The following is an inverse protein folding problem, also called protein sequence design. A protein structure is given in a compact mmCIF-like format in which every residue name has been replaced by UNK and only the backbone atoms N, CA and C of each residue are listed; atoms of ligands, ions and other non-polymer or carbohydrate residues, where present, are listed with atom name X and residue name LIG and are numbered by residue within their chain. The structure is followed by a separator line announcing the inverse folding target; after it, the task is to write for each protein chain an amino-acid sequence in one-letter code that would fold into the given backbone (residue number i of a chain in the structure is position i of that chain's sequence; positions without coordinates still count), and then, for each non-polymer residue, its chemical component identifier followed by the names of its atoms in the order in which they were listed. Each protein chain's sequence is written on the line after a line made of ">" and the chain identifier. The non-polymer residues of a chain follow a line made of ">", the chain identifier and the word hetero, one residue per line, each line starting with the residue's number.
data_IF_484614485499
#
_entry.id   IF_484614485499
#
_cell.length_a   1.000
_cell.length_b   1.000
_cell.length_c   1.000
_cell.angle_alpha   90.00
_cell.angle_beta   90.00
_cell.angle_gamma   90.00
#
_symmetry.space_group_name_H-M   'P 1'
#
loop_
_entity.id
_entity.type
_entity.pdbx_description
1 polymer ?
#
# COMPACT_ATOMS: atom_id res chain seq x y z
N UNK A 1 34.50 6.57 -48.40
CA UNK A 1 33.07 6.41 -47.86
C UNK A 1 32.78 5.38 -46.88
N UNK A 2 33.23 4.55 -47.69
CA UNK A 2 33.18 3.19 -46.48
C UNK A 2 33.56 3.22 -44.92
N UNK A 3 34.94 3.78 -44.67
CA UNK A 3 35.22 4.16 -43.58
C UNK A 3 34.75 5.12 -42.74
N UNK A 4 34.20 6.30 -43.31
CA UNK A 4 33.11 7.18 -42.63
C UNK A 4 31.66 6.96 -41.72
N UNK A 5 31.60 5.72 -42.40
CA UNK A 5 30.00 4.78 -42.09
C UNK A 5 30.32 3.93 -40.71
N UNK A 6 31.55 2.94 -40.93
CA UNK A 6 31.98 2.40 -40.13
C UNK A 6 32.83 2.58 -39.08
N UNK A 7 33.04 4.08 -38.69
CA UNK A 7 33.67 5.00 -37.77
C UNK A 7 32.72 4.82 -36.27
N UNK A 8 32.04 3.82 -35.85
CA UNK A 8 31.52 4.07 -34.76
C UNK A 8 32.29 4.27 -33.05
N UNK A 9 33.45 4.28 -33.67
CA UNK A 9 34.59 4.73 -32.58
C UNK A 9 33.88 5.42 -31.74
N UNK A 10 32.99 6.58 -31.47
CA UNK A 10 32.49 7.38 -30.38
C UNK A 10 31.60 6.99 -30.16
N UNK A 11 30.71 5.71 -30.86
CA UNK A 11 29.35 5.51 -30.24
C UNK A 11 29.26 4.99 -28.33
N UNK A 12 30.63 4.11 -28.50
CA UNK A 12 30.46 4.23 -26.53
C UNK A 12 31.07 4.87 -26.01
N UNK A 13 31.73 5.88 -26.54
CA UNK A 13 31.61 7.41 -25.76
C UNK A 13 30.44 7.88 -25.44
N UNK A 14 29.84 7.92 -26.41
CA UNK A 14 28.46 8.79 -26.68
C UNK A 14 27.28 7.60 -25.36
N UNK A 15 27.39 6.53 -25.88
CA UNK A 15 26.68 5.88 -24.95
C UNK A 15 27.12 5.98 -23.32
N UNK A 16 28.26 5.80 -23.01
CA UNK A 16 28.88 6.31 -21.55
C UNK A 16 28.57 7.31 -21.06
N UNK A 17 28.07 8.38 -21.64
CA UNK A 17 28.28 10.00 -21.17
C UNK A 17 26.31 10.17 -20.95
N UNK A 18 25.87 9.35 -22.20
CA UNK A 18 24.59 8.92 -21.98
C UNK A 18 23.92 8.20 -20.48
N UNK A 19 24.66 7.40 -20.30
CA UNK A 19 24.34 6.29 -18.86
C UNK A 19 24.62 7.08 -18.01
N UNK A 20 25.89 8.05 -17.68
CA UNK A 20 26.56 9.01 -16.90
C UNK A 20 25.12 10.15 -16.70
N UNK A 21 24.85 10.85 -17.30
CA UNK A 21 23.82 11.65 -17.72
C UNK A 21 22.08 11.19 -16.77
N UNK A 22 21.87 10.30 -17.59
CA UNK A 22 21.22 9.43 -16.37
C UNK A 22 21.31 9.46 -15.12
N UNK A 23 22.17 8.80 -14.48
CA UNK A 23 22.93 8.31 -13.30
C UNK A 23 22.76 10.05 -12.48
N UNK A 24 23.11 10.85 -13.22
CA UNK A 24 22.98 12.16 -12.68
C UNK A 24 21.70 12.86 -12.71
N UNK A 25 20.87 12.60 -13.53
CA UNK A 25 19.27 13.14 -13.19
C UNK A 25 18.67 12.25 -12.40
N UNK A 26 19.19 11.13 -12.17
CA UNK A 26 18.41 10.50 -11.32
C UNK A 26 18.96 10.85 -9.53
N UNK A 27 19.97 10.85 -9.64
CA UNK A 27 20.64 10.98 -8.07
C UNK A 27 19.89 12.88 -8.02
N UNK A 28 20.12 13.58 -8.85
CA UNK A 28 19.33 15.36 -8.76
C UNK A 28 17.57 15.14 -8.52
N UNK A 29 16.92 14.08 -8.83
CA UNK A 29 16.06 13.99 -8.81
C UNK A 29 15.36 13.41 -7.11
N UNK A 30 16.58 12.71 -6.82
CA UNK A 30 16.25 11.86 -5.37
C UNK A 30 16.70 13.02 -4.73
N UNK A 31 17.75 13.71 -4.74
CA UNK A 31 17.97 14.84 -3.97
C UNK A 31 16.73 16.40 -3.94
N UNK A 32 16.20 16.37 -5.04
CA UNK A 32 15.00 17.34 -5.31
C UNK A 32 13.88 17.16 -4.16
N UNK A 33 13.36 15.63 -4.03
CA UNK A 33 12.92 14.45 -3.43
C UNK A 33 13.27 14.76 -1.64
N UNK A 34 14.46 14.36 -1.56
CA UNK A 34 14.62 14.73 0.09
C UNK A 34 15.07 16.39 0.35
N UNK A 35 15.29 16.75 -0.06
CA UNK A 35 15.16 18.45 0.02
C UNK A 35 13.72 18.90 0.37
N UNK A 36 13.09 18.74 -0.70
CA UNK A 36 11.26 18.65 -0.40
C UNK A 36 10.94 18.47 0.82
N UNK A 37 10.95 17.31 1.09
CA UNK A 37 10.63 16.81 2.32
C UNK A 37 11.23 17.33 3.30
N UNK A 38 12.77 17.70 3.49
CA UNK A 38 13.10 18.12 4.74
C UNK A 38 12.47 19.76 4.98
N UNK A 39 11.93 20.30 3.26
CA UNK A 39 11.54 21.41 3.77
C UNK A 39 10.08 21.89 4.32
N UNK A 40 9.54 20.49 4.05
CA UNK A 40 7.90 20.40 4.38
C UNK A 40 7.90 20.33 5.69
N UNK A 41 9.01 19.29 6.21
CA UNK A 41 8.71 19.39 7.78
C UNK A 41 9.50 20.66 7.74
N UNK A 42 10.13 21.57 7.77
CA UNK A 42 11.17 22.91 8.68
C UNK A 42 9.74 23.87 8.41
N UNK A 43 8.80 23.88 7.32
CA UNK A 43 7.54 24.85 7.53
C UNK A 43 6.55 24.84 8.15
N UNK A 44 6.34 23.61 8.79
CA UNK A 44 5.48 23.25 9.74
C UNK A 44 5.39 21.60 10.11
N UNK A 45 5.71 21.71 11.11
CA UNK A 45 6.93 20.15 11.36
C UNK A 45 5.59 19.17 12.46
N UNK A 46 4.28 20.24 12.96
CA UNK A 46 3.32 19.42 13.31
C UNK A 46 2.37 18.61 12.42
N UNK A 47 2.28 19.23 11.42
CA UNK A 47 0.71 18.85 10.23
C UNK A 47 2.07 18.13 10.07
N UNK A 48 3.07 17.66 8.93
CA UNK A 48 3.64 17.19 8.61
C UNK A 48 4.09 15.85 9.09
N UNK A 49 4.41 15.44 10.41
CA UNK A 49 4.32 14.54 11.22
C UNK A 49 3.15 13.71 11.14
N UNK A 50 2.26 14.55 11.41
CA UNK A 50 0.93 14.21 11.10
C UNK A 50 0.41 13.04 10.10
N UNK A 51 0.87 13.64 9.01
CA UNK A 51 0.65 13.18 7.30
C UNK A 51 1.37 12.55 7.30
N UNK A 52 2.70 12.45 7.68
CA UNK A 52 3.49 11.38 7.41
C UNK A 52 3.47 10.03 8.30
N UNK A 53 3.00 10.29 9.43
CA UNK A 53 2.46 8.98 10.11
C UNK A 53 1.22 8.07 9.40
N UNK A 54 0.57 9.21 8.71
CA UNK A 54 -0.59 9.02 8.19
C UNK A 54 -0.27 8.26 6.59
N UNK A 55 0.66 8.77 6.37
CA UNK A 55 0.97 7.98 5.15
C UNK A 55 2.21 6.57 5.18
N UNK A 56 2.95 6.52 6.07
CA UNK A 56 3.35 5.55 6.70
C UNK A 56 2.88 4.31 6.74
N UNK A 57 1.92 4.58 7.41
CA UNK A 57 0.22 3.61 7.91
C UNK A 57 -0.13 2.99 6.55
N UNK A 58 -0.51 4.33 5.80
CA UNK A 58 -0.53 3.62 4.29
C UNK A 58 -0.11 2.88 3.80
N UNK A 59 1.08 3.06 3.92
CA UNK A 59 2.22 2.29 3.08
C UNK A 59 2.83 1.23 3.40
N UNK A 60 2.72 0.53 4.81
CA UNK A 60 2.45 -0.43 5.89
C UNK A 60 1.59 -1.39 5.47
N UNK A 61 0.19 -0.68 5.07
CA UNK A 61 -0.63 -1.23 4.85
C UNK A 61 -0.86 -2.20 3.13
N UNK A 62 -0.62 -1.55 2.55
CA UNK A 62 0.05 -2.14 1.37
C UNK A 62 1.11 -2.99 1.34
N UNK A 63 1.90 -3.43 2.01
CA UNK A 63 2.65 -3.93 1.87
C UNK A 63 2.95 -5.49 2.51
N UNK A 64 1.85 -5.37 4.12
CA UNK A 64 1.67 -6.47 4.64
C UNK A 64 -0.07 -6.95 4.59
N UNK A 65 -0.59 -6.62 3.26
CA UNK A 65 -2.14 -7.02 3.53
C UNK A 65 -3.06 -6.57 4.33
N UNK A 66 -2.46 -5.95 5.69
CA UNK A 66 -3.45 -5.97 6.87
C UNK A 66 -4.64 -5.07 6.42
N UNK A 67 -5.86 -5.67 6.50
CA UNK A 67 -6.95 -5.38 5.89
C UNK A 67 -7.64 -4.64 7.60
N UNK A 68 -8.49 -3.90 7.26
CA UNK A 68 -8.93 -3.27 8.64
C UNK A 68 -8.10 -1.63 9.35
N UNK A 69 -8.31 -1.17 10.56
CA UNK A 69 -7.97 -0.63 11.10
C UNK A 69 -8.53 -0.40 12.92
N UNK A 70 -7.33 -1.65 13.65
CA UNK A 70 -8.11 -1.83 14.86
C UNK A 70 -8.72 -1.03 15.94
N UNK A 71 -7.62 0.59 15.65
CA UNK A 71 -8.20 1.51 16.74
C UNK A 71 -9.38 2.17 16.10
N UNK A 72 -10.01 1.80 14.47
CA UNK A 72 -11.39 2.58 14.69
C UNK A 72 -12.36 1.66 14.91
N UNK A 73 -12.10 0.14 15.07
CA UNK A 73 -12.75 -0.95 15.43
C UNK A 73 -12.95 -0.93 16.73
N UNK A 74 -12.17 -0.46 17.60
CA UNK A 74 -12.51 -0.29 18.87
C UNK A 74 -13.53 1.07 19.71
N UNK A 75 -13.82 1.95 18.84
CA UNK A 75 -14.75 3.12 18.95
C UNK A 75 -15.58 2.56 18.54
N UNK A 76 -17.07 2.99 19.30
CA UNK A 76 -18.50 2.46 19.19
C UNK A 76 -18.81 3.43 17.89
N UNK A 77 -18.43 4.75 17.22
CA UNK A 77 -19.12 5.22 16.33
C UNK A 77 -18.82 4.29 14.79
N UNK A 78 -17.85 3.38 14.85
CA UNK A 78 -17.07 2.33 14.02
C UNK A 78 -18.54 1.43 13.59
N UNK A 79 -19.35 1.23 14.67
CA UNK A 79 -20.16 0.20 14.85
C UNK A 79 -21.62 0.76 14.38
N UNK A 80 -21.58 2.22 14.53
CA UNK A 80 -22.81 3.17 14.27
C UNK A 80 -22.97 3.21 12.75
N UNK A 81 -22.47 2.64 11.81
CA UNK A 81 -22.45 2.87 10.30
C UNK A 81 -23.61 2.19 9.47
N UNK A 82 -23.99 2.25 8.29
CA UNK A 82 -25.48 1.74 7.91
C UNK A 82 -24.98 0.42 7.56
N UNK A 83 -23.61 -0.06 7.27
CA UNK A 83 -23.67 -1.76 7.30
C UNK A 83 -23.89 -2.64 8.50
N UNK A 84 -23.87 -1.89 9.30
CA UNK A 84 -23.56 -2.29 10.71
C UNK A 84 -24.73 -3.69 11.24
N UNK A 85 -25.60 -2.77 10.62
CA UNK A 85 -27.14 -4.15 10.60
C UNK A 85 -26.91 -5.19 9.89
N UNK A 86 -26.63 -5.33 8.40
CA UNK A 86 -26.63 -6.26 7.81
C UNK A 86 -25.52 -6.92 8.16
N UNK A 87 -24.42 -6.73 8.29
CA UNK A 87 -23.25 -7.59 8.91
C UNK A 87 -23.74 -8.37 10.48
N UNK A 88 -24.25 -7.49 11.07
CA UNK A 88 -25.15 -8.45 12.34
C UNK A 88 -26.22 -9.38 12.39
N UNK A 89 -26.64 -8.97 11.42
CA UNK A 89 -27.69 -9.73 10.22
C UNK A 89 -27.16 -11.79 9.88
N UNK A 90 -25.89 -11.03 8.34
CA UNK A 90 -24.95 -12.19 7.94
C UNK A 90 -24.35 -12.84 9.08
N UNK A 91 -23.72 -12.16 10.21
CA UNK A 91 -23.00 -12.96 11.43
C UNK A 91 -23.73 -13.65 12.25
N UNK A 92 -25.30 -13.41 12.49
CA UNK A 92 -26.18 -14.02 13.05
C UNK A 92 -26.76 -15.70 12.03
N UNK A 93 -26.99 -15.23 11.16
CA UNK A 93 -27.22 -16.41 10.21
C UNK A 93 -26.41 -17.29 9.59
N UNK A 94 -25.21 -17.05 9.85
CA UNK A 94 -24.11 -17.96 9.77
C UNK A 94 -23.66 -18.57 11.33
N UNK A 95 -23.83 -17.74 12.20
CA UNK A 95 -24.11 -18.71 13.28
C UNK A 95 -24.53 -19.61 13.65
N UNK A 96 -26.06 -19.48 13.27
CA UNK A 96 -27.45 -20.92 13.41
C UNK A 96 -26.95 -21.74 11.88
N UNK A 97 -26.30 -21.17 11.35
CA UNK A 97 -26.18 -22.70 10.15
C UNK A 97 -24.94 -23.53 11.33
N UNK A 98 -24.04 -22.79 11.26
CA UNK A 98 -22.77 -23.49 12.00
C UNK A 98 -23.57 -24.16 13.41
N UNK A 99 -23.90 -23.62 14.25
CA UNK A 99 -25.07 -24.94 15.07
C UNK A 99 -25.90 -25.97 14.86
N UNK A 100 -26.38 -25.40 13.41
CA UNK A 100 -27.14 -26.25 12.56
C UNK A 100 -26.46 -27.75 12.27
N UNK A 101 -25.16 -27.32 11.43
CA UNK A 101 -24.12 -28.47 11.03
C UNK A 101 -23.61 -28.99 12.44
N UNK A 102 -22.95 -28.76 13.48
CA UNK A 102 -22.40 -28.70 14.76
C UNK A 102 -23.76 -30.05 14.98
N UNK A 103 -25.03 -29.56 15.49
CA UNK A 103 -26.10 -30.95 15.97
C UNK A 103 -26.27 -31.65 14.81
N UNK A 104 -26.40 -31.80 13.88
CA UNK A 104 -26.74 -32.62 12.22
C UNK A 104 -25.37 -33.39 12.73
N UNK A 105 -24.20 -32.99 13.18
CA UNK A 105 -22.83 -34.28 13.18
C UNK A 105 -23.07 -34.71 14.57
N UNK A 106 -23.35 -34.29 15.62
CA UNK A 106 -23.88 -34.69 17.01
C UNK A 106 -24.61 -35.86 16.69
N UNK A 107 -25.91 -35.63 16.46
CA UNK A 107 -26.54 -36.47 16.77
C UNK A 107 -26.45 -37.22 15.07
N UNK A 108 -25.68 -37.87 14.56
CA UNK A 108 -25.57 -38.72 13.81
C UNK A 108 -26.52 -38.61 12.35
N UNK A 109 -27.23 -37.59 12.26
CA UNK A 109 -28.51 -37.68 11.02
C UNK A 109 -27.81 -36.71 9.56
N UNK A 110 -27.30 -37.60 8.80
CA UNK A 110 -27.04 -36.79 7.42
C UNK A 110 -28.82 -36.91 6.83
N UNK A 111 -28.93 -35.45 6.63
CA UNK A 111 -30.12 -35.27 5.88
C UNK A 111 -29.59 -35.04 4.42
N UNK A 112 -29.62 -35.88 3.47
CA UNK A 112 -29.60 -35.97 2.25
C UNK A 112 -30.10 -35.55 1.30
#
# INVERSE_FOLDING_TARGET
>A
MSNFLASTTNQQEIASLDTKIHETIESINQLKTQRDFMLSFSNNPQDFIQEWIKSQRRDLKIITDVIGNPEEERRADFYHQPWAQEAAGRHIFAKVQQRRQELEQVLGIRLT
#
